data_IF_038522407869
#
_entry.id   IF_038522407869
#
_cell.length_a   1.000
_cell.length_b   1.000
_cell.length_c   1.000
_cell.angle_alpha   90.00
_cell.angle_beta   90.00
_cell.angle_gamma   90.00
#
_symmetry.space_group_name_H-M   'P 1'
#
loop_
_entity.id
_entity.type
_entity.pdbx_description
1 polymer ?
#
# COMPACT_ATOMS: atom_id res chain seq x y z
N UNK A 1 -17.41 4.10 -12.14
CA UNK A 1 -19.00 5.05 -12.06
C UNK A 1 -20.06 4.85 -13.06
N UNK A 2 -19.75 5.61 -13.95
CA UNK A 2 -20.59 6.23 -14.68
C UNK A 2 -20.95 4.73 -15.66
N UNK A 3 -19.83 4.09 -16.31
CA UNK A 3 -20.15 2.68 -16.65
C UNK A 3 -21.16 1.77 -15.59
N UNK A 4 -21.23 1.83 -14.56
CA UNK A 4 -22.23 1.26 -13.77
C UNK A 4 -23.37 1.97 -14.05
N UNK A 5 -23.77 3.16 -13.80
CA UNK A 5 -24.65 3.79 -13.93
C UNK A 5 -25.44 3.89 -15.30
N UNK A 6 -24.63 4.13 -16.40
CA UNK A 6 -24.87 3.79 -18.20
C UNK A 6 -25.59 2.29 -17.72
N UNK A 7 -25.37 1.20 -17.46
CA UNK A 7 -25.82 -0.03 -17.12
C UNK A 7 -27.34 -0.12 -16.57
N UNK A 8 -27.58 0.46 -16.01
CA UNK A 8 -29.25 0.95 -15.01
C UNK A 8 -28.70 0.32 -13.52
N UNK A 9 -26.96 0.06 -13.21
CA UNK A 9 -27.04 -0.14 -11.86
C UNK A 9 -27.10 0.67 -10.79
N UNK A 10 -27.62 0.28 -9.58
CA UNK A 10 -27.84 0.95 -8.37
C UNK A 10 -26.49 0.81 -7.46
N UNK A 11 -25.96 1.56 -6.92
CA UNK A 11 -24.80 2.04 -5.65
C UNK A 11 -25.77 1.93 -4.45
N UNK A 12 -25.36 1.31 -3.62
CA UNK A 12 -25.89 0.87 -2.41
C UNK A 12 -24.70 1.91 -1.85
N UNK A 13 -23.27 1.93 -1.78
CA UNK A 13 -22.07 2.38 -0.64
C UNK A 13 -20.90 2.89 -2.06
N UNK A 14 -20.15 3.55 -1.75
CA UNK A 14 -18.99 3.44 -2.21
C UNK A 14 -17.63 3.67 -1.29
N UNK A 15 -16.66 2.61 -1.42
CA UNK A 15 -15.62 2.09 -0.80
C UNK A 15 -14.41 3.05 -1.87
N UNK A 16 -12.96 3.95 -1.23
CA UNK A 16 -12.23 4.21 -1.48
C UNK A 16 -11.00 4.01 -1.00
N UNK A 17 -10.03 2.98 -2.27
CA UNK A 17 -8.87 2.86 -1.44
C UNK A 17 -7.84 3.20 -2.19
N UNK A 18 -6.83 4.14 -1.32
CA UNK A 18 -5.50 5.31 -1.61
C UNK A 18 -4.88 5.29 -0.90
N UNK A 19 -3.50 5.67 -1.58
CA UNK A 19 -1.98 5.40 -0.67
C UNK A 19 -2.87 7.32 -0.31
N UNK A 20 -1.77 7.05 1.55
CA UNK A 20 -2.02 8.15 2.58
C UNK A 20 -2.81 8.17 3.62
N UNK A 21 -3.20 9.39 4.68
CA UNK A 21 -4.04 9.38 5.34
C UNK A 21 -5.13 10.21 5.06
N UNK A 22 -6.49 9.20 6.12
CA UNK A 22 -7.86 9.64 5.76
C UNK A 22 -8.57 9.95 7.42
N UNK A 23 -8.50 11.13 7.61
CA UNK A 23 -9.42 11.52 8.90
C UNK A 23 -10.65 11.84 8.85
N UNK A 24 -12.11 11.28 9.09
CA UNK A 24 -13.10 11.54 8.58
C UNK A 24 -13.62 11.66 6.95
N UNK A 25 -12.59 10.51 6.37
CA UNK A 25 -13.06 10.02 4.64
C UNK A 25 -12.26 11.47 3.90
N UNK A 26 -11.50 12.29 5.13
CA UNK A 26 -10.73 13.65 3.87
C UNK A 26 -9.33 13.34 4.06
N UNK A 27 -8.86 13.78 2.84
CA UNK A 27 -7.49 13.31 2.84
C UNK A 27 -6.40 14.44 3.37
N UNK A 28 -5.58 14.25 4.64
CA UNK A 28 -4.83 14.68 5.43
C UNK A 28 -3.14 15.03 4.64
N UNK A 29 -3.12 13.59 4.45
CA UNK A 29 -1.68 13.59 3.76
C UNK A 29 -1.75 12.44 2.40
N UNK A 30 -1.07 12.42 1.24
CA UNK A 30 -1.04 11.58 0.27
C UNK A 30 -0.08 11.95 -0.80
N UNK A 31 0.72 11.11 -1.12
CA UNK A 31 2.07 11.34 -1.93
C UNK A 31 1.69 11.52 -3.82
N UNK A 32 0.30 11.32 -3.99
CA UNK A 32 -0.05 11.84 -4.76
C UNK A 32 -0.23 13.39 -4.99
N UNK A 33 -0.57 14.22 -3.75
CA UNK A 33 -0.66 15.66 -3.66
C UNK A 33 1.03 16.37 -3.10
N UNK A 34 1.97 15.69 -2.70
CA UNK A 34 2.58 16.35 -2.24
C UNK A 34 3.52 17.57 -3.25
N UNK A 35 3.19 17.97 -4.16
CA UNK A 35 3.30 19.04 -5.26
C UNK A 35 2.38 20.22 -5.36
N UNK A 36 1.01 19.90 -4.54
CA UNK A 36 0.22 21.00 -4.57
C UNK A 36 0.37 21.54 -3.66
N UNK A 37 0.18 23.26 -4.13
CA UNK A 37 0.08 24.09 -3.16
C UNK A 37 -0.71 24.31 -1.56
N UNK A 38 -0.32 24.18 -0.70
CA UNK A 38 -1.37 24.19 0.95
C UNK A 38 -2.54 24.72 0.42
N UNK A 39 -2.86 26.20 -0.38
CA UNK A 39 -4.18 26.39 -0.98
C UNK A 39 -5.47 26.00 -1.72
N UNK A 40 -4.19 25.32 -2.51
CA UNK A 40 -4.76 24.52 -3.66
C UNK A 40 -5.67 23.04 -2.47
N UNK A 41 -4.75 22.37 -1.94
CA UNK A 41 -4.61 21.19 -1.36
C UNK A 41 -6.20 21.82 -0.48
N UNK A 42 -6.03 22.71 0.51
CA UNK A 42 -7.72 22.94 0.97
C UNK A 42 -8.82 22.70 0.12
N UNK A 43 -8.25 23.68 -0.92
CA UNK A 43 -9.80 23.81 -1.48
C UNK A 43 -10.14 22.83 -2.66
N UNK A 44 -9.39 22.08 -3.21
CA UNK A 44 -9.93 20.76 -3.99
C UNK A 44 -9.48 19.34 -3.59
N UNK A 45 -8.33 19.67 -2.91
CA UNK A 45 -7.67 18.05 -2.89
C UNK A 45 -8.45 17.34 -1.33
N UNK A 46 -9.06 17.94 -0.55
CA UNK A 46 -8.89 18.06 0.87
C UNK A 46 -10.26 17.03 0.91
N UNK A 47 -11.53 17.28 0.11
CA UNK A 47 -12.62 16.42 0.19
C UNK A 47 -12.71 16.10 -1.18
N UNK A 48 -11.70 15.82 -2.31
CA UNK A 48 -11.90 15.01 -3.18
C UNK A 48 -12.62 13.96 -3.58
N UNK A 49 -12.44 13.15 -2.25
CA UNK A 49 -13.30 11.66 -2.83
C UNK A 49 -14.73 11.89 -2.21
N UNK A 50 -15.10 12.90 -1.53
CA UNK A 50 -16.29 12.66 -0.92
C UNK A 50 -17.22 13.62 -2.07
N UNK A 51 -15.99 14.88 -2.74
CA UNK A 51 -17.25 15.49 -3.99
C UNK A 51 -16.87 14.46 -5.22
N UNK A 52 -16.30 13.70 -5.35
CA UNK A 52 -16.49 12.78 -6.32
C UNK A 52 -17.36 11.72 -6.08
N UNK A 53 -17.29 11.31 -4.68
CA UNK A 53 -18.70 10.42 -4.42
C UNK A 53 -19.78 11.18 -4.75
N UNK A 54 -20.25 12.56 -4.33
CA UNK A 54 -21.42 13.01 -4.10
C UNK A 54 -22.09 13.44 -6.23
N UNK A 55 -21.18 12.93 -6.98
CA UNK A 55 -21.71 12.92 -8.35
C UNK A 55 -22.27 11.77 -8.95
N UNK A 56 -22.04 10.57 -8.07
CA UNK A 56 -22.41 9.15 -8.23
C UNK A 56 -23.75 9.47 -7.34
N UNK A 57 -23.61 9.38 -6.61
CA UNK A 57 -24.88 9.68 -5.43
C UNK A 57 -24.88 9.75 -4.16
N UNK A 58 -26.35 10.10 -3.52
CA UNK A 58 -26.12 10.22 -1.94
C UNK A 58 -26.34 8.70 -1.37
N UNK A 59 -25.21 8.60 -0.84
CA UNK A 59 -25.15 7.08 -0.62
C UNK A 59 -24.13 7.25 0.73
N UNK A 60 -23.52 6.14 1.34
CA UNK A 60 -22.54 5.67 2.25
C UNK A 60 -20.94 6.17 1.85
N UNK A 61 -19.84 6.66 1.93
CA UNK A 61 -18.42 6.86 1.41
C UNK A 61 -17.76 6.44 2.41
N UNK A 62 -16.82 5.72 2.34
CA UNK A 62 -15.94 5.35 2.86
C UNK A 62 -13.93 5.46 2.57
N UNK A 63 -13.46 6.03 2.71
CA UNK A 63 -12.28 6.09 2.36
C UNK A 63 -11.41 5.92 3.38
N UNK A 64 -10.49 5.17 2.91
CA UNK A 64 -9.35 4.37 3.18
C UNK A 64 -8.04 4.44 3.24
N UNK A 65 -6.78 3.96 3.73
CA UNK A 65 -5.75 3.56 3.39
C UNK A 65 -5.53 2.54 2.01
N UNK A 66 -4.74 1.91 1.34
CA UNK A 66 -4.76 1.11 0.49
C UNK A 66 -4.06 -0.23 1.28
N UNK A 67 -3.02 -0.20 2.35
CA UNK A 67 -2.71 -0.80 3.08
C UNK A 67 -3.74 -1.63 4.33
N UNK A 68 -4.35 -1.12 4.33
CA UNK A 68 -6.13 -1.26 5.51
C UNK A 68 -6.96 -1.89 4.36
N UNK A 69 -7.30 -1.62 3.53
CA UNK A 69 -8.04 -2.07 2.17
C UNK A 69 -7.56 -3.80 2.06
N UNK A 70 -6.15 -3.85 2.03
CA UNK A 70 -5.59 -5.12 1.69
C UNK A 70 -5.53 -5.75 2.53
N UNK A 71 -5.49 -5.34 3.77
CA UNK A 71 -5.52 -6.14 4.84
C UNK A 71 -6.48 -6.57 5.04
N UNK A 72 -7.79 -5.79 5.32
CA UNK A 72 -9.41 -6.47 5.27
C UNK A 72 -9.90 -7.40 4.24
N UNK A 73 -9.28 -6.95 2.84
CA UNK A 73 -9.70 -7.75 1.71
C UNK A 73 -8.83 -9.67 2.25
N UNK A 74 -7.19 -10.12 2.40
CA UNK A 74 -6.76 -10.57 3.10
C UNK A 74 -7.79 -11.46 4.16
N UNK A 75 -8.06 -10.59 5.64
CA UNK A 75 -9.33 -10.80 6.33
C UNK A 75 -10.38 -12.19 6.23
N UNK A 76 -11.12 -10.78 5.47
CA UNK A 76 -12.41 -11.47 4.71
C UNK A 76 -12.01 -12.90 3.64
N UNK A 77 -10.88 -13.02 3.04
CA UNK A 77 -10.64 -13.80 1.86
C UNK A 77 -10.07 -15.33 3.12
N UNK A 78 -9.74 -15.02 3.93
CA UNK A 78 -9.22 -15.94 4.79
C UNK A 78 -10.29 -16.59 5.95
N UNK A 79 -11.14 -15.80 6.23
CA UNK A 79 -12.44 -15.86 7.09
C UNK A 79 -11.87 -15.69 8.83
N UNK A 80 -10.82 -15.22 8.39
CA UNK A 80 -9.95 -14.80 10.15
C UNK A 80 -10.32 -12.71 10.37
N UNK A 81 -9.88 -13.39 12.09
CA UNK A 81 -9.69 -11.62 12.38
C UNK A 81 -8.05 -11.46 13.31
N UNK A 82 -7.83 -10.46 13.23
CA UNK A 82 -6.52 -10.37 14.09
C UNK A 82 -5.69 -10.22 13.35
N UNK A 83 -5.57 -9.94 11.62
CA UNK A 83 -4.80 -10.09 10.26
C UNK A 83 -4.16 -8.71 10.22
N UNK A 84 -3.00 -9.01 10.53
CA UNK A 84 -1.60 -7.62 9.96
C UNK A 84 -1.86 -8.43 8.15
N UNK A 85 -2.12 -7.50 7.61
CA UNK A 85 -1.99 -7.66 6.22
C UNK A 85 -0.47 -6.52 5.30
N UNK A 86 0.20 -7.11 4.84
CA UNK A 86 1.27 -6.08 4.35
C UNK A 86 1.63 -6.43 2.36
N UNK A 87 1.14 -5.14 2.14
CA UNK A 87 1.36 -5.33 0.43
C UNK A 87 2.92 -5.00 -0.11
N UNK A 88 3.77 -5.87 -0.83
CA UNK A 88 4.65 -5.68 -1.11
C UNK A 88 4.56 -5.30 -2.38
N UNK A 89 4.61 -4.14 -2.52
CA UNK A 89 4.59 -3.63 -4.27
C UNK A 89 5.67 -2.79 -4.01
N UNK A 90 5.43 -1.96 -5.10
CA UNK A 90 7.03 -0.66 -5.32
C UNK A 90 7.54 -0.37 -3.95
N UNK A 91 6.39 -0.20 -3.16
CA UNK A 91 6.95 0.39 -1.87
C UNK A 91 5.78 -0.50 -0.86
N UNK A 92 6.35 -0.50 0.29
CA UNK A 92 5.30 -1.33 1.19
C UNK A 92 4.14 -0.72 1.92
N UNK A 93 3.05 -1.50 2.15
CA UNK A 93 2.09 -0.59 2.55
C UNK A 93 1.33 -1.88 3.61
N UNK A 94 0.59 -1.73 4.35
CA UNK A 94 0.43 -2.15 5.42
C UNK A 94 -0.66 -1.96 6.39
N UNK A 95 -1.73 -2.91 6.89
CA UNK A 95 -3.01 -2.43 7.72
C UNK A 95 -3.21 -3.98 8.72
N UNK A 96 -4.16 -3.32 9.64
CA UNK A 96 -4.41 -4.63 10.66
C UNK A 96 -5.85 -4.26 10.54
N UNK A 97 -6.51 -5.30 10.86
CA UNK A 97 -7.99 -6.36 10.94
C UNK A 97 -8.11 -6.40 12.75
N UNK A 98 -8.41 -5.88 13.42
CA UNK A 98 -8.74 -6.20 14.47
C UNK A 98 -9.37 -7.37 15.03
N UNK A 99 -9.87 -8.18 16.22
CA UNK A 99 -10.70 -9.20 16.70
C UNK A 99 -12.20 -9.10 16.56
N UNK A 100 -12.49 -8.29 15.67
CA UNK A 100 -14.14 -7.85 15.51
C UNK A 100 -14.16 -7.63 14.38
N UNK A 101 -12.82 -7.87 13.19
CA UNK A 101 -13.23 -7.47 11.84
C UNK A 101 -13.44 -6.22 11.54
N UNK A 102 -13.01 -5.14 12.11
CA UNK A 102 -12.33 -3.62 11.63
C UNK A 102 -10.96 -3.29 11.54
N UNK A 103 -10.92 -2.03 10.11
CA UNK A 103 -10.16 -1.52 10.42
C UNK A 103 -10.06 -0.40 11.41
N UNK A 104 -8.41 -0.78 11.70
CA UNK A 104 -7.91 0.16 12.60
C UNK A 104 -7.74 1.41 12.02
N UNK A 105 -7.98 2.62 13.17
CA UNK A 105 -7.66 3.91 12.41
C UNK A 105 -5.74 4.11 12.89
N UNK A 106 -5.00 3.01 13.01
CA UNK A 106 -3.50 3.45 13.17
C UNK A 106 -3.29 3.67 12.18
N UNK A 107 -1.90 3.96 12.10
CA UNK A 107 -1.03 4.71 11.25
C UNK A 107 -0.37 3.34 11.35
N UNK A 108 -0.34 2.10 9.94
CA UNK A 108 0.37 1.29 10.13
C UNK A 108 1.82 1.57 8.47
N UNK A 109 2.49 2.50 9.77
CA UNK A 109 3.45 3.07 8.75
C UNK A 109 4.75 1.79 8.97
N UNK A 110 4.43 0.38 8.72
CA UNK A 110 5.38 0.01 8.49
C UNK A 110 6.99 0.45 7.58
N UNK A 111 6.50 0.73 6.67
CA UNK A 111 7.52 1.36 5.66
C UNK A 111 8.88 2.04 6.18
N UNK A 112 8.64 2.67 7.19
CA UNK A 112 9.36 3.63 7.43
C UNK A 112 9.98 2.88 8.89
N UNK A 113 9.74 1.70 9.56
CA UNK A 113 10.07 1.36 10.85
C UNK A 113 11.21 0.66 10.52
N UNK A 114 12.60 1.06 11.46
CA UNK A 114 13.59 0.07 11.62
C UNK A 114 13.72 -1.46 11.80
N UNK A 115 13.77 -2.02 10.82
CA UNK A 115 14.07 -3.32 10.97
C UNK A 115 15.37 -3.89 11.30
N UNK A 116 16.63 -2.75 10.11
CA UNK A 116 17.58 -3.64 10.23
C UNK A 116 18.46 -2.46 10.38
N UNK A 117 19.37 -3.32 11.65
CA UNK A 117 20.37 -2.05 12.67
C UNK A 117 21.51 -2.47 12.28
N UNK A 118 22.29 -3.85 11.77
CA UNK A 118 23.14 -3.91 10.94
C UNK A 118 23.97 -3.17 10.50
N UNK A 119 25.54 -2.92 10.30
CA UNK A 119 26.34 -2.12 10.00
C UNK A 119 26.19 -2.66 8.75
N UNK A 120 25.92 -0.85 7.57
CA UNK A 120 25.59 -0.90 5.94
C UNK A 120 24.06 -1.81 5.80
N UNK A 121 23.24 -1.45 6.84
CA UNK A 121 21.83 -1.46 6.53
C UNK A 121 21.41 -0.49 5.35
N UNK A 122 20.52 -0.91 4.78
CA UNK A 122 20.42 0.13 3.50
C UNK A 122 19.21 1.65 4.20
N UNK A 123 20.06 2.71 3.68
CA UNK A 123 19.00 3.86 3.56
C UNK A 123 18.07 3.77 2.29
N UNK A 124 16.92 4.84 3.23
CA UNK A 124 15.94 5.13 2.35
C UNK A 124 15.97 6.31 1.40
N UNK A 125 16.56 6.47 0.31
CA UNK A 125 16.51 7.85 -0.58
C UNK A 125 15.81 8.27 -0.32
N UNK A 126 14.72 8.61 0.08
CA UNK A 126 13.09 9.19 0.53
C UNK A 126 13.32 9.77 1.45
N UNK A 127 12.92 9.28 2.51
CA UNK A 127 13.15 9.75 3.74
C UNK A 127 14.47 9.43 4.46
N UNK A 128 15.35 9.38 4.08
CA UNK A 128 16.83 9.54 4.58
C UNK A 128 17.20 8.33 5.58
N UNK A 129 16.51 7.67 6.50
CA UNK A 129 16.38 6.71 7.31
C UNK A 129 16.97 5.75 6.57
N UNK A 130 17.78 4.96 7.63
CA UNK A 130 18.53 3.62 7.77
C UNK A 130 17.50 2.10 8.06
N UNK A 131 18.18 1.50 7.53
CA UNK A 131 17.34 0.31 7.49
C UNK A 131 15.96 -0.08 7.82
N UNK A 132 14.76 0.55 7.03
CA UNK A 132 13.28 0.47 7.64
C UNK A 132 12.84 -0.40 6.54
N UNK A 133 11.46 -0.32 7.14
CA UNK A 133 11.06 -1.74 6.62
C UNK A 133 10.67 -1.88 5.07
N UNK A 134 10.22 -0.64 4.04
CA UNK A 134 10.20 -0.60 2.75
C UNK A 134 11.58 -0.92 1.88
N UNK A 135 12.73 -1.03 2.45
CA UNK A 135 13.92 -1.57 1.76
C UNK A 135 14.59 -2.91 2.09
N UNK A 136 13.30 -3.78 2.52
CA UNK A 136 13.36 -5.38 2.69
C UNK A 136 12.12 -5.47 2.39
N UNK A 137 10.90 -5.34 2.51
CA UNK A 137 9.45 -5.65 2.53
C UNK A 137 8.60 -5.19 0.85
N UNK A 138 9.73 -4.51 0.01
CA UNK A 138 9.25 -4.03 -1.24
C UNK A 138 10.27 -5.12 -2.33
N UNK A 139 9.04 -4.79 -3.24
CA UNK A 139 10.31 -5.45 -4.79
C UNK A 139 10.91 -5.22 -5.16
N UNK A 140 11.59 -3.70 -4.98
CA UNK A 140 12.88 -3.33 -4.77
C UNK A 140 13.78 -3.49 -3.87
N UNK A 141 13.37 -3.62 -2.76
CA UNK A 141 13.94 -4.25 -1.60
C UNK A 141 14.43 -5.87 -2.20
N UNK A 142 13.54 -6.54 -2.30
CA UNK A 142 13.71 -8.14 -2.94
C UNK A 142 14.75 -8.30 -4.04
N UNK A 143 14.75 -6.91 -5.01
CA UNK A 143 15.82 -7.11 -6.09
C UNK A 143 16.97 -6.83 -6.26
N UNK A 144 17.13 -5.64 -4.63
CA UNK A 144 18.50 -5.61 -4.28
C UNK A 144 18.90 -6.43 -3.35
N UNK A 145 18.24 -6.82 -2.66
CA UNK A 145 18.48 -8.22 -1.54
C UNK A 145 19.19 -9.33 -2.14
N UNK A 146 18.82 -9.45 -3.44
CA UNK A 146 18.77 -10.85 -3.92
C UNK A 146 20.55 -11.31 -4.67
N UNK A 147 21.50 -10.46 -5.15
CA UNK A 147 22.56 -10.56 -5.21
C UNK A 147 23.37 -10.74 -3.79
N UNK A 148 22.91 -10.28 -2.47
CA UNK A 148 23.34 -10.55 -1.81
C UNK A 148 23.15 -11.84 -0.69
N UNK A 149 21.95 -12.62 -1.39
CA UNK A 149 21.65 -13.49 -0.88
C UNK A 149 22.07 -14.71 -1.73
N UNK A 150 23.12 -14.17 -3.01
CA UNK A 150 23.89 -15.12 -3.67
C UNK A 150 23.14 -15.48 -5.18
N UNK A 151 22.09 -14.93 -5.08
CA UNK A 151 20.85 -15.00 -6.44
C UNK A 151 21.22 -13.90 -7.93
N UNK A 152 22.28 -14.46 -8.39
CA UNK A 152 22.51 -13.67 -9.61
C UNK A 152 21.23 -13.23 -10.57
N UNK A 153 20.66 -12.25 -11.10
CA UNK A 153 19.49 -11.30 -11.92
C UNK A 153 20.41 -11.52 -12.89
N UNK A 154 19.45 -11.53 -13.63
CA UNK A 154 19.39 -11.04 -15.35
C UNK A 154 19.72 -9.22 -15.48
N UNK A 155 20.75 -8.83 -15.68
CA UNK A 155 21.12 -7.40 -15.77
C UNK A 155 20.51 -6.60 -16.19
N UNK A 156 20.18 -7.04 -17.95
CA UNK A 156 19.00 -5.75 -18.69
C UNK A 156 18.15 -6.59 -18.58
N UNK A 157 17.00 -7.17 -17.63
CA UNK A 157 15.86 -7.54 -16.86
C UNK A 157 15.30 -6.52 -16.37
N UNK A 158 14.05 -6.10 -16.68
CA UNK A 158 13.00 -5.25 -16.01
C UNK A 158 12.43 -5.23 -14.73
N UNK A 159 12.61 -4.58 -13.69
CA UNK A 159 12.67 -4.81 -12.49
C UNK A 159 11.67 -6.15 -12.19
N UNK A 160 10.19 -6.14 -12.65
CA UNK A 160 9.31 -7.03 -13.32
C UNK A 160 9.63 -8.68 -12.96
N UNK A 161 10.78 -8.62 -13.96
CA UNK A 161 11.54 -9.62 -14.76
C UNK A 161 12.18 -10.33 -13.94
N UNK A 162 12.88 -9.50 -12.93
CA UNK A 162 14.15 -9.30 -11.94
C UNK A 162 13.34 -10.33 -10.49
N UNK A 163 11.93 -9.86 -10.55
CA UNK A 163 10.96 -10.31 -9.65
C UNK A 163 10.57 -11.50 -9.79
N UNK A 164 10.07 -11.62 -10.80
CA UNK A 164 9.60 -13.16 -11.07
C UNK A 164 10.89 -14.35 -11.23
N UNK A 165 12.28 -13.83 -11.61
CA UNK A 165 13.59 -14.48 -10.96
C UNK A 165 13.64 -15.16 -10.38
N UNK A 166 13.54 -14.20 -8.86
CA UNK A 166 13.10 -14.34 -7.63
C UNK A 166 12.57 -15.24 -7.32
N UNK A 167 11.03 -14.99 -7.41
CA UNK A 167 9.92 -15.76 -7.48
C UNK A 167 9.86 -16.96 -7.70
N UNK A 168 10.65 -17.54 -9.24
CA UNK A 168 10.66 -18.87 -9.66
C UNK A 168 11.70 -19.39 -8.72
N UNK A 169 12.33 -18.79 -8.20
CA UNK A 169 13.65 -19.50 -7.48
C UNK A 169 13.06 -19.90 -6.29
N UNK A 170 12.36 -19.27 -5.57
CA UNK A 170 11.23 -19.53 -4.01
C UNK A 170 9.74 -20.66 -4.72
N UNK A 171 9.49 -21.08 -5.28
CA UNK A 171 8.88 -21.75 -5.76
C UNK A 171 9.67 -23.38 -6.01
N UNK A 172 10.77 -22.93 -6.39
CA UNK A 172 11.47 -24.01 -6.66
C UNK A 172 12.13 -24.61 -4.89
N UNK A 173 12.12 -23.59 -4.16
CA UNK A 173 12.39 -24.39 -3.01
C UNK A 173 14.11 -24.23 -2.64
N UNK A 174 14.35 -22.86 -3.52
CA UNK A 174 16.05 -22.60 -3.26
C UNK A 174 15.67 -21.57 -2.51
N UNK A 175 16.42 -22.51 -0.74
CA UNK A 175 16.71 -22.05 0.53
C UNK A 175 17.32 -19.78 0.71
N UNK A 176 17.84 -19.59 -0.64
CA UNK A 176 18.00 -18.26 -1.18
C UNK A 176 17.31 -17.33 -1.15
N UNK A 177 16.63 -17.67 -2.25
CA UNK A 177 15.20 -17.48 -2.33
C UNK A 177 14.01 -16.81 -1.28
#
# INVERSE_FOLDING_TARGET
AAKILEKGGHVDAIGVSSAGIYIDNRTRVASLFLKVSPEDFRAKVRDIYLRAAKEIGDVPVTVCNDGDVSALAGAMGLGENNVLGIAMGTSEAVGYVDGNGNITGWLNELAFMPVDAAPGAMPDEWSGDVGCGVKYFSQDGVIKLAPRAGIALTESASPADKLKEVQARMEAGDAAA
#
